data_IF_625367562695
#
_entry.id   IF_625367562695
#
_cell.length_a   1.000
_cell.length_b   1.000
_cell.length_c   1.000
_cell.angle_alpha   90.00
_cell.angle_beta   90.00
_cell.angle_gamma   90.00
#
_symmetry.space_group_name_H-M   'P 1'
#
loop_
_entity.id
_entity.type
_entity.pdbx_description
1 polymer ?
#
# COMPACT_ATOMS: atom_id res chain seq x y z
N UNK A 1 -6.80 29.61 -22.72
CA UNK A 1 -5.53 28.80 -22.57
C UNK A 1 -4.91 29.61 -21.16
N UNK A 2 -6.09 28.35 -19.87
CA UNK A 2 -5.79 28.95 -18.56
C UNK A 2 -4.25 28.95 -18.00
N UNK A 3 -3.27 29.43 -18.17
CA UNK A 3 -2.25 29.11 -17.89
C UNK A 3 -1.70 29.86 -16.41
N UNK A 4 -1.22 29.34 -15.82
CA UNK A 4 -0.07 29.79 -14.60
C UNK A 4 -1.21 30.69 -13.38
N UNK A 5 -1.99 29.87 -12.75
CA UNK A 5 -2.56 29.74 -11.92
C UNK A 5 -1.39 29.96 -10.81
N UNK A 6 -0.49 30.06 -9.85
CA UNK A 6 0.63 29.98 -9.14
C UNK A 6 -0.24 28.70 -7.52
N UNK A 7 0.50 27.91 -7.04
CA UNK A 7 0.43 26.87 -6.43
C UNK A 7 -0.61 27.58 -5.32
N UNK A 8 0.43 28.71 -4.38
CA UNK A 8 -0.56 29.58 -3.66
C UNK A 8 -1.77 30.74 -3.51
N UNK A 9 -1.72 30.73 -4.92
CA UNK A 9 -3.39 31.11 -5.61
C UNK A 9 -4.54 30.61 -5.62
N UNK A 10 -4.07 29.08 -6.18
CA UNK A 10 -4.94 27.82 -6.10
C UNK A 10 -5.16 27.42 -4.30
N UNK A 11 -4.09 27.53 -3.92
CA UNK A 11 -4.11 27.31 -2.33
C UNK A 11 -5.69 28.05 -1.90
N UNK A 12 -5.33 29.17 -2.18
CA UNK A 12 -5.79 30.07 -1.23
C UNK A 12 -7.60 30.06 -1.80
N UNK A 13 -7.73 29.77 -3.79
CA UNK A 13 -8.84 29.90 -3.99
C UNK A 13 -9.45 28.45 -3.40
N UNK A 14 -9.26 27.38 -2.88
CA UNK A 14 -9.64 26.40 -2.46
C UNK A 14 -9.78 26.32 -0.94
N UNK A 15 -9.38 27.08 -0.29
CA UNK A 15 -9.50 27.31 0.97
C UNK A 15 -8.34 26.19 1.56
N UNK A 16 -7.27 25.91 0.58
CA UNK A 16 -6.58 24.85 1.24
C UNK A 16 -5.21 25.43 2.00
N UNK A 17 -4.62 24.91 2.93
CA UNK A 17 -3.52 25.46 3.20
C UNK A 17 -2.00 25.10 1.87
N UNK A 18 -1.37 25.82 1.60
CA UNK A 18 -0.28 25.79 0.88
C UNK A 18 0.60 24.79 0.58
N UNK A 19 1.10 24.23 1.93
CA UNK A 19 1.95 22.92 2.11
C UNK A 19 1.28 22.00 1.66
N UNK A 20 -0.37 21.70 1.36
CA UNK A 20 -0.76 20.60 1.45
C UNK A 20 -1.02 20.55 -0.09
N UNK A 21 -1.55 21.53 -0.67
CA UNK A 21 -1.78 21.11 -2.08
C UNK A 21 -0.15 21.48 -3.04
N UNK A 22 0.68 21.86 -2.54
CA UNK A 22 2.35 21.55 -3.06
C UNK A 22 2.47 20.25 -3.24
N UNK A 23 2.13 19.66 -1.71
CA UNK A 23 2.61 17.62 -1.73
C UNK A 23 1.86 17.33 -2.90
N UNK A 24 0.56 17.82 -3.05
CA UNK A 24 -0.61 16.75 -3.74
C UNK A 24 0.10 16.85 -5.31
N UNK A 25 0.45 18.51 -5.70
CA UNK A 25 0.90 18.15 -6.94
C UNK A 25 2.23 17.70 -6.94
N UNK A 26 3.22 17.78 -6.10
CA UNK A 26 4.15 17.24 -6.33
C UNK A 26 4.05 15.46 -6.15
N UNK A 27 3.19 14.77 -5.31
CA UNK A 27 2.77 13.59 -5.75
C UNK A 27 2.06 12.82 -6.35
N UNK A 28 1.29 13.87 -7.43
CA UNK A 28 0.88 13.69 -8.57
C UNK A 28 1.99 13.82 -9.68
N UNK A 29 2.76 14.44 -9.78
CA UNK A 29 3.98 14.66 -11.03
C UNK A 29 4.75 13.55 -10.71
N UNK A 30 5.09 12.71 -9.72
CA UNK A 30 6.18 11.55 -9.26
C UNK A 30 5.06 10.50 -9.27
N UNK A 31 4.55 10.62 -9.83
CA UNK A 31 3.47 9.34 -9.66
C UNK A 31 3.05 9.14 -11.21
N UNK A 32 3.26 10.22 -12.03
CA UNK A 32 2.66 10.12 -13.46
C UNK A 32 0.92 9.81 -13.43
N UNK A 33 0.19 10.37 -12.21
CA UNK A 33 -1.15 10.22 -12.27
C UNK A 33 -1.80 9.28 -11.36
N UNK A 34 -0.98 7.91 -11.24
CA UNK A 34 -1.36 7.31 -10.52
C UNK A 34 -1.16 7.58 -9.10
N UNK A 35 -0.82 8.51 -8.14
CA UNK A 35 -1.21 8.82 -6.94
C UNK A 35 -2.34 8.67 -6.90
N UNK A 36 -3.57 8.86 -6.84
CA UNK A 36 -5.05 8.23 -6.48
C UNK A 36 -5.75 7.21 -6.70
N UNK A 37 -4.98 5.95 -5.89
CA UNK A 37 -5.60 5.28 -5.88
C UNK A 37 -6.71 5.31 -4.45
N UNK A 38 -8.35 5.44 -5.29
CA UNK A 38 -8.93 5.45 -4.18
C UNK A 38 -8.88 4.46 -3.19
N UNK A 39 -10.00 4.27 -1.89
CA UNK A 39 -9.76 3.76 -0.80
C UNK A 39 -9.61 2.24 -1.30
N UNK A 40 -9.74 1.55 -2.02
CA UNK A 40 -9.88 0.25 -2.25
C UNK A 40 -8.85 -0.35 -3.50
N UNK A 41 -8.07 0.72 -3.98
CA UNK A 41 -7.08 0.21 -4.69
C UNK A 41 -5.43 0.38 -4.26
N UNK A 42 -4.62 -0.98 -4.79
CA UNK A 42 -3.64 -0.98 -4.29
C UNK A 42 -2.56 -0.34 -5.16
N UNK A 43 -1.42 0.92 -4.51
CA UNK A 43 -0.52 1.38 -5.53
C UNK A 43 0.30 -0.17 -6.39
N UNK A 44 0.72 -0.30 -7.40
CA UNK A 44 1.37 -1.02 -7.96
C UNK A 44 2.87 -1.44 -7.35
N UNK A 45 3.19 -0.37 -6.61
CA UNK A 45 4.60 -0.41 -5.55
C UNK A 45 4.11 -1.28 -4.54
N UNK A 46 3.08 -1.57 -4.14
CA UNK A 46 2.94 -2.27 -2.69
C UNK A 46 2.34 -3.65 -3.29
N UNK A 47 1.91 -3.90 -4.52
CA UNK A 47 1.19 -5.33 -4.81
C UNK A 47 2.15 -6.55 -4.60
N UNK A 48 3.52 -6.06 -4.60
CA UNK A 48 4.50 -7.28 -4.63
C UNK A 48 4.54 -7.61 -2.92
N UNK A 49 4.20 -6.27 -2.27
CA UNK A 49 4.38 -6.73 -0.69
C UNK A 49 3.46 -7.47 -0.39
N UNK A 50 1.69 -7.06 -0.93
CA UNK A 50 0.71 -7.76 -0.29
C UNK A 50 0.46 -9.07 -0.68
N UNK A 51 1.45 -9.53 -1.77
CA UNK A 51 1.64 -10.75 -2.37
C UNK A 51 2.48 -11.44 -1.62
N UNK A 52 3.57 -10.98 -0.90
CA UNK A 52 4.56 -11.26 -0.31
C UNK A 52 3.89 -11.80 1.32
N UNK A 53 3.38 -11.12 1.55
CA UNK A 53 2.49 -11.04 2.88
C UNK A 53 1.68 -12.29 2.88
N UNK A 54 0.71 -12.66 1.79
CA UNK A 54 0.10 -13.73 1.54
C UNK A 54 0.98 -15.01 1.47
N UNK A 55 1.79 -15.15 0.62
CA UNK A 55 2.90 -16.26 0.69
C UNK A 55 3.36 -16.54 1.97
N UNK A 56 3.25 -15.96 2.63
CA UNK A 56 4.21 -16.07 4.10
C UNK A 56 3.18 -16.43 5.15
N UNK A 57 2.37 -15.87 5.51
CA UNK A 57 0.86 -16.63 6.09
C UNK A 57 0.56 -17.68 5.49
N UNK A 58 0.77 -18.67 3.99
CA UNK A 58 0.15 -19.26 3.68
C UNK A 58 0.94 -20.43 4.52
N UNK A 59 2.86 -20.52 3.81
CA UNK A 59 3.47 -21.38 4.53
C UNK A 59 3.48 -21.06 6.46
N UNK A 60 3.68 -20.13 6.88
CA UNK A 60 3.24 -20.23 8.42
C UNK A 60 2.25 -21.05 8.41
N UNK A 61 1.16 -21.45 8.05
CA UNK A 61 -0.15 -21.94 8.09
C UNK A 61 0.25 -23.75 7.87
N UNK A 62 0.99 -23.56 7.15
CA UNK A 62 1.88 -24.73 6.20
C UNK A 62 2.60 -25.55 7.15
N UNK A 63 3.68 -25.07 7.98
CA UNK A 63 4.39 -25.20 9.20
C UNK A 63 3.85 -25.56 10.36
N UNK A 64 2.70 -24.74 10.74
CA UNK A 64 2.04 -24.90 11.82
C UNK A 64 1.30 -26.36 11.79
N UNK A 65 0.60 -26.74 10.62
CA UNK A 65 -0.04 -28.43 10.37
C UNK A 65 1.24 -28.89 10.61
N UNK A 66 1.91 -29.37 9.88
CA UNK A 66 3.20 -30.09 9.57
C UNK A 66 3.79 -30.06 10.85
N UNK A 67 4.04 -29.38 11.72
CA UNK A 67 4.85 -29.22 13.11
C UNK A 67 3.40 -29.85 14.13
N UNK A 68 2.18 -30.04 13.71
CA UNK A 68 0.95 -30.40 15.00
C UNK A 68 1.07 -31.82 14.29
N UNK A 69 1.47 -32.35 13.05
CA UNK A 69 1.19 -33.61 12.66
C UNK A 69 2.15 -34.54 13.25
N UNK A 70 3.48 -33.86 13.05
CA UNK A 70 4.90 -34.10 13.74
C UNK A 70 4.99 -34.67 15.28
N UNK A 71 4.15 -33.76 15.80
CA UNK A 71 3.98 -33.74 17.27
C UNK A 71 2.80 -35.13 18.03
N UNK A 72 2.11 -35.32 17.00
CA UNK A 72 1.06 -36.72 16.87
C UNK A 72 1.72 -38.03 16.95
N UNK A 73 2.73 -37.40 15.67
CA UNK A 73 3.35 -39.04 15.45
C UNK A 73 4.29 -39.44 16.16
N UNK A 74 5.09 -38.22 16.78
CA UNK A 74 6.06 -38.86 18.15
C UNK A 74 5.78 -38.63 19.22
N UNK A 75 4.38 -38.48 19.71
CA UNK A 75 3.72 -39.20 20.86
C UNK A 75 3.23 -40.11 20.67
N UNK A 76 2.47 -40.98 19.45
CA UNK A 76 1.97 -42.33 19.49
C UNK A 76 2.85 -43.14 19.02
N UNK A 77 4.73 -42.91 19.56
CA UNK A 77 5.42 -43.91 19.48
C UNK A 77 5.93 -44.44 20.90
N UNK A 78 4.95 -44.77 21.68
CA UNK A 78 5.11 -45.22 22.80
C UNK A 78 4.13 -46.59 22.80
#
# INVERSE_FOLDING_TARGET
MEGDKSIAQAAKELGLAYNTLHRWVKEYKESNGTSFVGSGNIKPQNQEIIELRHRNQEWEEELAILKKALGIFTRNQK
#
